data_IF_541645004739
#
_entry.id   IF_541645004739
#
_cell.length_a   1.000
_cell.length_b   1.000
_cell.length_c   1.000
_cell.angle_alpha   90.00
_cell.angle_beta   90.00
_cell.angle_gamma   90.00
#
_symmetry.space_group_name_H-M   'P 1'
#
loop_
_entity.id
_entity.type
_entity.pdbx_description
1 polymer ?
#
# COMPACT_ATOMS: atom_id res chain seq x y z
N UNK A 1 45.77 -4.26 19.71
CA UNK A 1 46.25 -4.19 18.25
C UNK A 1 45.50 -3.95 17.47
N UNK A 2 44.50 -3.39 17.08
CA UNK A 2 43.39 -3.08 16.41
C UNK A 2 44.03 -2.16 14.90
N UNK A 3 45.14 -1.04 15.38
CA UNK A 3 45.51 -0.12 13.92
C UNK A 3 46.91 -1.01 13.54
N UNK A 4 47.10 -1.61 14.07
CA UNK A 4 48.20 -2.66 12.77
C UNK A 4 47.24 -3.18 11.78
N UNK A 5 45.53 -3.72 11.94
CA UNK A 5 44.97 -4.83 11.28
C UNK A 5 44.33 -3.70 10.62
N UNK A 6 43.92 -2.26 10.58
CA UNK A 6 43.11 -1.10 9.78
C UNK A 6 44.34 -0.88 8.80
N UNK A 7 45.75 -0.35 8.82
CA UNK A 7 46.75 0.15 8.16
C UNK A 7 47.06 -0.98 7.14
N UNK A 8 47.26 -2.36 7.53
CA UNK A 8 47.19 -3.50 6.96
C UNK A 8 46.01 -3.72 5.83
N UNK A 9 44.84 -3.71 6.47
CA UNK A 9 43.93 -4.04 5.46
C UNK A 9 43.48 -2.64 4.58
N UNK A 10 43.86 -1.29 4.81
CA UNK A 10 44.05 0.22 3.92
C UNK A 10 45.45 -0.50 2.55
N UNK A 11 46.57 -0.94 3.33
CA UNK A 11 47.22 -1.53 1.99
C UNK A 11 47.18 -2.25 1.26
N UNK A 12 46.30 -3.16 1.69
CA UNK A 12 45.57 -4.65 0.79
C UNK A 12 44.55 -3.77 -0.03
N UNK A 13 43.75 -3.16 0.34
CA UNK A 13 42.63 -2.50 -0.31
C UNK A 13 43.44 -1.54 -1.72
N UNK A 14 44.40 -1.14 -1.24
CA UNK A 14 45.27 -0.36 -2.05
C UNK A 14 46.14 -1.10 -3.54
N UNK A 15 46.18 -2.32 -2.94
CA UNK A 15 46.49 -3.37 -3.99
C UNK A 15 45.79 -4.37 -5.00
N UNK A 16 44.44 -4.10 -4.51
CA UNK A 16 43.31 -4.59 -5.64
C UNK A 16 43.72 -6.45 -5.56
N UNK A 17 44.38 -6.47 -4.93
CA UNK A 17 44.38 -8.32 -5.02
C UNK A 17 42.93 -8.99 -4.00
N UNK A 18 41.84 -8.49 -4.71
CA UNK A 18 40.57 -9.28 -4.10
C UNK A 18 40.40 -10.81 -3.35
N UNK A 19 40.70 -11.42 -3.25
CA UNK A 19 41.05 -13.41 -2.99
C UNK A 19 42.07 -12.59 -1.34
N UNK A 20 43.52 -12.17 -1.70
CA UNK A 20 44.17 -12.06 -0.84
C UNK A 20 43.22 -10.91 0.55
N UNK A 21 42.80 -9.80 -0.06
CA UNK A 21 41.99 -8.46 1.13
C UNK A 21 40.92 -9.67 1.59
N UNK A 22 40.12 -10.23 0.78
CA UNK A 22 39.26 -10.81 1.41
C UNK A 22 39.67 -11.93 2.48
N UNK A 23 40.63 -12.62 2.58
CA UNK A 23 41.17 -13.97 3.73
C UNK A 23 41.93 -12.50 4.63
N UNK A 24 42.31 -11.68 4.42
CA UNK A 24 42.90 -10.54 5.55
C UNK A 24 41.80 -9.88 6.12
N UNK A 25 41.09 -9.37 5.66
CA UNK A 25 39.58 -9.36 6.65
C UNK A 25 38.93 -10.18 7.05
N UNK A 26 39.07 -11.20 6.76
CA UNK A 26 39.04 -12.62 7.55
C UNK A 26 39.59 -12.94 9.03
N UNK A 27 40.59 -13.09 8.43
CA UNK A 27 41.59 -13.26 9.50
C UNK A 27 41.36 -12.07 10.61
N UNK A 28 41.48 -10.98 10.24
CA UNK A 28 41.60 -9.60 10.97
C UNK A 28 40.13 -9.65 11.92
N UNK A 29 39.19 -10.35 11.02
CA UNK A 29 37.46 -10.48 12.27
C UNK A 29 37.51 -11.78 12.91
N UNK A 30 38.76 -12.43 12.75
CA UNK A 30 38.66 -13.79 14.19
C UNK A 30 39.84 -13.52 14.83
N UNK A 31 40.88 -12.66 14.70
CA UNK A 31 41.58 -12.35 15.16
C UNK A 31 41.47 -11.96 16.83
N UNK A 32 40.53 -10.64 15.92
CA UNK A 32 40.01 -9.47 16.70
C UNK A 32 38.67 -9.86 17.87
N UNK A 33 38.61 -8.94 19.17
CA UNK A 33 37.27 -9.18 19.76
C UNK A 33 35.80 -8.28 19.46
N UNK A 34 34.86 -8.97 19.54
CA UNK A 34 33.78 -8.29 18.86
C UNK A 34 33.60 -6.81 18.96
N UNK A 35 34.13 -6.36 20.11
CA UNK A 35 33.94 -4.69 20.21
C UNK A 35 35.20 -3.81 19.16
N UNK A 36 36.24 -4.72 18.81
CA UNK A 36 36.69 -3.49 17.58
C UNK A 36 36.14 -4.08 15.71
N UNK A 37 35.15 -4.68 16.17
CA UNK A 37 34.74 -5.59 14.41
C UNK A 37 34.05 -4.02 13.88
N UNK A 38 33.32 -2.91 14.37
CA UNK A 38 32.88 -1.33 14.35
C UNK A 38 33.72 -0.84 13.55
N UNK A 39 34.99 -1.30 13.67
CA UNK A 39 36.22 -0.30 13.03
C UNK A 39 36.28 -0.84 11.59
N UNK A 40 36.58 -2.18 11.81
CA UNK A 40 36.71 -3.06 10.07
C UNK A 40 35.93 -3.15 9.67
N UNK A 41 34.95 -3.27 9.86
CA UNK A 41 33.15 -3.51 8.87
C UNK A 41 33.33 -2.26 8.30
N UNK A 42 33.22 -1.18 8.05
CA UNK A 42 33.22 0.36 6.96
C UNK A 42 33.90 0.14 6.31
N UNK A 43 35.92 -0.59 6.73
CA UNK A 43 36.41 -0.70 5.59
C UNK A 43 36.49 -1.56 4.26
N UNK A 44 36.06 -3.02 5.37
CA UNK A 44 35.65 -3.94 4.62
C UNK A 44 34.68 -3.75 3.82
N UNK A 45 33.53 -3.07 3.91
CA UNK A 45 32.27 -2.77 2.98
C UNK A 45 32.90 -1.87 2.63
N UNK A 46 33.74 -0.68 1.92
CA UNK A 46 34.04 0.12 0.87
C UNK A 46 35.00 -0.66 -0.30
N UNK A 47 35.99 -1.63 0.74
CA UNK A 47 36.42 -2.13 -0.22
C UNK A 47 35.62 -3.56 -0.95
N UNK A 48 34.14 -4.45 -0.23
CA UNK A 48 33.76 -4.89 -1.41
C UNK A 48 32.81 -4.13 -2.04
N UNK A 49 31.95 -2.67 -1.97
CA UNK A 49 31.36 -2.32 -2.67
C UNK A 49 32.12 -2.16 -3.87
N UNK A 50 33.43 -1.54 -3.96
CA UNK A 50 34.13 -1.22 -5.06
C UNK A 50 34.67 -2.26 -5.98
N UNK A 51 34.07 -3.11 -5.83
CA UNK A 51 34.37 -4.30 -6.77
C UNK A 51 32.77 -5.36 -7.13
N UNK A 52 32.78 -5.43 -8.13
CA UNK A 52 31.54 -6.11 -8.44
C UNK A 52 31.94 -7.33 -8.79
N UNK A 53 31.72 -7.82 -7.60
CA UNK A 53 31.31 -9.51 -7.05
C UNK A 53 30.39 -9.54 -6.31
N UNK A 54 28.87 -9.58 -6.83
CA UNK A 54 27.52 -9.60 -6.18
C UNK A 54 27.24 -10.97 -5.19
N UNK A 55 27.50 -12.13 -5.49
CA UNK A 55 27.72 -13.00 -4.53
C UNK A 55 28.78 -12.83 -3.28
N UNK A 56 29.75 -12.39 -3.26
CA UNK A 56 30.48 -12.10 -2.23
C UNK A 56 30.26 -11.19 -1.15
N UNK A 57 29.68 -9.98 -1.49
CA UNK A 57 29.14 -9.21 -1.60
C UNK A 57 27.85 -9.26 -0.46
N UNK A 58 27.04 -10.31 -0.55
CA UNK A 58 26.11 -10.57 -0.11
C UNK A 58 26.33 -11.42 1.16
N UNK A 59 27.53 -12.60 0.57
CA UNK A 59 27.65 -13.12 1.93
C UNK A 59 28.67 -12.54 3.17
N UNK A 60 29.27 -11.24 2.90
CA UNK A 60 29.83 -10.45 3.47
C UNK A 60 28.79 -9.63 4.44
N UNK A 61 27.64 -9.09 3.79
CA UNK A 61 26.71 -8.09 4.48
C UNK A 61 25.74 -9.03 5.19
N UNK A 62 25.59 -10.44 4.84
CA UNK A 62 25.02 -11.29 5.86
C UNK A 62 25.54 -11.69 6.67
N UNK A 63 26.89 -11.62 6.85
CA UNK A 63 27.67 -11.92 8.12
C UNK A 63 27.80 -10.44 9.23
N UNK A 64 28.02 -9.26 8.31
CA UNK A 64 27.48 -8.24 9.01
C UNK A 64 26.35 -7.79 9.69
N UNK A 65 25.54 -8.00 8.88
CA UNK A 65 24.28 -7.92 9.97
C UNK A 65 23.98 -8.85 10.89
N UNK A 66 24.91 -9.90 11.53
CA UNK A 66 24.63 -10.55 12.48
C UNK A 66 25.20 -9.66 13.79
N UNK A 67 26.19 -8.96 13.05
CA UNK A 67 26.35 -7.93 15.00
C UNK A 67 26.19 -6.84 14.83
N UNK A 68 25.78 -6.53 13.67
CA UNK A 68 25.51 -4.91 13.47
C UNK A 68 23.64 -4.66 13.12
N UNK A 69 22.57 -5.11 13.12
CA UNK A 69 21.35 -4.87 12.45
C UNK A 69 21.07 -3.26 12.34
N UNK A 70 21.68 -3.05 12.82
CA UNK A 70 21.48 -1.10 12.71
C UNK A 70 21.80 -0.80 11.37
N UNK A 71 23.18 -1.38 10.34
CA UNK A 71 23.02 -1.10 9.38
C UNK A 71 22.89 -1.37 7.95
N UNK A 72 21.41 -2.08 8.13
CA UNK A 72 20.79 -3.33 7.50
C UNK A 72 19.94 -1.83 6.28
N UNK A 73 19.96 -0.93 6.41
CA UNK A 73 19.31 0.06 5.26
C UNK A 73 20.70 -0.12 3.84
N UNK A 74 21.76 0.10 4.70
CA UNK A 74 23.12 0.50 3.43
C UNK A 74 22.94 -1.09 2.82
N UNK A 75 22.89 -2.19 3.22
CA UNK A 75 22.87 -2.96 2.19
C UNK A 75 21.12 -3.31 1.61
N UNK A 76 20.34 -3.13 2.21
CA UNK A 76 19.08 -2.32 1.31
C UNK A 76 19.70 -1.62 -0.10
N UNK A 77 20.56 -0.54 -0.12
CA UNK A 77 20.33 -0.29 -0.76
C UNK A 77 21.53 -0.59 -1.83
N UNK A 78 22.55 -1.26 -1.69
CA UNK A 78 23.11 -2.25 -2.21
C UNK A 78 22.93 -3.21 -2.91
N UNK A 79 21.94 -3.66 -2.35
CA UNK A 79 20.90 -4.84 -2.80
C UNK A 79 20.42 -4.02 -3.95
N UNK A 80 19.54 -3.06 -3.56
CA UNK A 80 18.95 -2.13 -5.03
C UNK A 80 19.86 -1.91 -6.00
N UNK A 81 20.95 -1.53 -5.61
CA UNK A 81 22.24 -1.19 -6.90
C UNK A 81 22.43 -2.35 -7.78
N UNK A 82 22.22 -4.19 -7.30
CA UNK A 82 22.51 -5.34 -8.00
C UNK A 82 21.13 -5.92 -8.55
N UNK A 83 20.29 -5.06 -8.35
CA UNK A 83 19.15 -5.53 -8.79
C UNK A 83 18.55 -7.20 -8.24
N UNK A 84 19.05 -6.61 -7.26
CA UNK A 84 18.45 -8.37 -6.24
C UNK A 84 17.87 -7.93 -5.25
N UNK A 85 16.05 -7.29 -5.81
CA UNK A 85 15.04 -6.93 -4.75
C UNK A 85 14.36 -7.62 -3.85
N UNK A 86 14.78 -9.03 -4.18
CA UNK A 86 13.80 -10.50 -3.36
C UNK A 86 14.60 -10.39 -2.12
N UNK A 87 15.76 -10.58 -1.94
CA UNK A 87 16.89 -10.25 -0.33
C UNK A 87 16.58 -8.59 -0.28
N UNK A 88 16.25 -7.51 -1.11
CA UNK A 88 16.19 -6.54 -0.64
C UNK A 88 14.91 -6.39 0.52
N UNK A 89 13.70 -6.58 -0.18
CA UNK A 89 12.19 -7.11 -0.17
C UNK A 89 12.31 -8.15 1.70
N UNK A 90 13.24 -8.68 1.40
CA UNK A 90 13.37 -9.83 2.71
C UNK A 90 13.92 -9.05 3.79
N UNK A 91 14.91 -8.28 3.52
CA UNK A 91 15.67 -7.56 4.81
C UNK A 91 14.97 -6.35 5.04
N UNK A 92 14.32 -5.46 4.14
CA UNK A 92 13.16 -4.60 4.09
C UNK A 92 11.94 -4.66 5.40
N UNK A 93 11.98 -6.34 5.23
CA UNK A 93 10.27 -6.85 5.97
C UNK A 93 11.04 -7.29 7.13
N UNK A 94 11.93 -7.36 7.46
CA UNK A 94 12.61 -7.78 8.68
C UNK A 94 12.45 -6.11 9.52
N UNK A 95 13.62 -5.25 8.54
CA UNK A 95 13.50 -4.07 9.07
C UNK A 95 12.52 -3.48 9.91
N UNK A 96 11.33 -3.60 9.04
CA UNK A 96 10.00 -3.07 9.07
C UNK A 96 9.22 -3.73 10.55
N UNK A 97 9.39 -5.40 10.84
CA UNK A 97 9.17 -5.92 12.10
C UNK A 97 9.72 -5.51 13.30
N UNK A 98 11.11 -4.79 13.20
CA UNK A 98 11.86 -4.52 14.36
C UNK A 98 11.28 -2.85 15.04
N UNK A 99 10.68 -3.12 15.58
CA UNK A 99 9.76 -1.84 15.70
C UNK A 99 10.57 -0.69 16.92
N UNK A 100 11.97 -1.64 17.14
CA UNK A 100 13.46 -0.67 18.22
C UNK A 100 14.19 -0.21 17.83
N UNK A 101 14.00 -0.38 16.26
CA UNK A 101 15.55 0.11 15.64
C UNK A 101 15.00 2.04 15.04
N UNK A 102 15.32 3.08 15.80
CA UNK A 102 16.00 4.21 15.31
C UNK A 102 16.87 3.73 14.10
N UNK A 103 16.53 3.74 13.13
CA UNK A 103 17.52 3.91 11.74
C UNK A 103 18.28 5.11 12.29
N UNK A 104 19.90 4.94 11.86
CA UNK A 104 21.09 5.78 11.79
C UNK A 104 20.34 6.90 10.61
N UNK A 105 20.06 6.73 9.97
CA UNK A 105 19.70 7.62 9.02
C UNK A 105 18.18 8.72 8.82
N UNK A 106 17.55 8.82 10.36
CA UNK A 106 16.79 9.15 10.73
C UNK A 106 15.04 8.77 10.29
N UNK A 107 15.03 7.70 9.38
CA UNK A 107 13.83 7.22 8.68
C UNK A 107 13.05 6.96 9.35
N UNK A 108 11.52 7.09 9.08
CA UNK A 108 10.67 6.70 10.26
C UNK A 108 9.95 5.38 9.89
N UNK A 109 9.74 4.72 10.54
CA UNK A 109 8.78 3.44 10.59
C UNK A 109 8.02 3.29 9.12
N UNK A 110 7.13 4.34 9.51
CA UNK A 110 6.45 4.75 8.32
C UNK A 110 7.02 4.68 6.84
N UNK A 111 7.95 5.64 6.50
CA UNK A 111 8.59 5.62 5.05
C UNK A 111 9.53 4.18 4.35
N UNK A 112 9.92 3.37 5.84
CA UNK A 112 10.46 1.96 5.60
C UNK A 112 9.21 1.23 4.81
N UNK A 113 8.23 1.16 5.68
CA UNK A 113 7.09 0.63 5.26
C UNK A 113 6.85 1.21 3.40
N UNK A 114 6.50 2.65 3.22
CA UNK A 114 6.54 3.19 2.14
C UNK A 114 7.32 2.58 0.73
N UNK A 115 8.69 2.72 1.71
CA UNK A 115 9.88 2.11 0.92
C UNK A 115 9.68 0.71 0.33
N UNK A 116 9.10 -0.24 1.28
CA UNK A 116 8.94 -1.37 1.05
C UNK A 116 7.33 -1.67 0.53
N UNK A 117 6.47 -0.97 0.35
CA UNK A 117 5.53 -0.97 -0.65
C UNK A 117 6.05 -0.68 -1.98
N UNK A 118 6.80 0.54 -2.31
CA UNK A 118 7.35 1.07 -3.47
C UNK A 118 8.02 -0.58 -4.09
N UNK A 119 8.88 -1.39 -3.54
CA UNK A 119 9.66 -2.21 -4.31
C UNK A 119 8.93 -2.98 -4.73
N UNK A 120 8.09 -3.26 -3.81
CA UNK A 120 7.04 -4.72 -3.96
C UNK A 120 6.58 -4.67 -5.47
N UNK A 121 5.40 -3.24 -4.92
CA UNK A 121 4.87 -2.89 -6.27
C UNK A 121 5.42 -2.41 -7.82
N UNK A 122 6.59 -2.02 -7.45
CA UNK A 122 7.25 -1.83 -8.78
C UNK A 122 7.53 -3.50 -9.69
N UNK A 123 7.88 -4.49 -8.83
CA UNK A 123 9.06 -5.47 -9.13
C UNK A 123 7.64 -7.04 -8.61
N UNK A 124 6.77 -7.00 -9.16
CA UNK A 124 5.97 -8.36 -8.66
C UNK A 124 6.49 -9.23 -9.34
N UNK A 125 7.28 -9.46 -10.51
CA UNK A 125 7.88 -10.82 -10.98
C UNK A 125 9.29 -11.16 -10.35
N UNK A 126 9.66 -10.26 -9.79
CA UNK A 126 11.20 -10.98 -9.22
C UNK A 126 10.86 -11.00 -7.52
N UNK A 127 9.80 -10.41 -6.80
CA UNK A 127 9.71 -10.54 -4.92
C UNK A 127 8.59 -11.73 -5.34
N UNK A 128 9.47 -13.27 -5.23
CA UNK A 128 8.96 -14.41 -5.10
C UNK A 128 8.72 -15.39 -3.49
N UNK A 129 9.23 -14.61 -2.65
CA UNK A 129 10.16 -15.06 -1.46
C UNK A 129 8.98 -14.76 -0.44
N UNK A 130 8.19 -13.64 -0.29
CA UNK A 130 7.27 -12.80 0.27
C UNK A 130 5.92 -13.04 0.35
N UNK A 131 4.87 -13.19 0.85
CA UNK A 131 3.68 -12.73 1.09
C UNK A 131 3.19 -11.85 0.88
N UNK A 132 3.19 -11.27 -0.16
CA UNK A 132 2.78 -9.46 0.01
C UNK A 132 1.72 -9.05 0.30
N UNK A 133 0.81 -10.11 0.44
CA UNK A 133 -0.77 -9.68 0.72
C UNK A 133 -0.92 -9.31 2.13
N UNK A 134 -0.60 -10.13 3.31
CA UNK A 134 0.18 -10.37 4.29
C UNK A 134 1.06 -9.33 4.77
N UNK A 135 1.80 -9.18 4.25
CA UNK A 135 2.53 -7.86 4.77
C UNK A 135 1.86 -6.18 4.62
N UNK A 136 1.58 -6.48 3.52
CA UNK A 136 0.97 -4.77 3.36
C UNK A 136 -0.78 -4.89 3.92
N UNK A 137 -1.56 -6.18 4.47
CA UNK A 137 -2.43 -5.86 5.17
C UNK A 137 -1.97 -5.51 6.69
N UNK A 138 -0.76 -6.09 7.16
CA UNK A 138 0.20 -6.12 8.86
C UNK A 138 0.10 -3.92 8.67
N UNK A 139 0.79 -3.77 7.21
CA UNK A 139 1.01 -2.34 7.33
C UNK A 139 -0.33 -1.35 7.73
N UNK A 140 -1.41 -1.77 6.95
CA UNK A 140 -2.31 -1.34 7.16
C UNK A 140 -3.23 -1.34 8.68
N UNK A 141 -3.12 -2.35 8.81
CA UNK A 141 -3.89 -2.42 10.08
C UNK A 141 -3.03 -1.64 11.58
N UNK A 142 -1.92 -1.22 11.32
CA UNK A 142 -0.56 -0.72 11.97
C UNK A 142 -0.67 0.42 11.73
N UNK A 143 -0.57 1.12 11.13
CA UNK A 143 -0.66 2.36 10.11
C UNK A 143 -2.21 3.23 9.90
N UNK A 144 -2.73 3.65 10.81
CA UNK A 144 -3.78 4.47 10.60
C UNK A 144 -3.29 5.55 9.58
N UNK A 145 -2.22 6.25 9.49
CA UNK A 145 -1.84 7.23 9.04
C UNK A 145 -1.46 7.17 7.87
N UNK A 146 -2.20 7.58 6.21
CA UNK A 146 -1.74 7.05 5.08
C UNK A 146 -2.18 5.31 4.50
N UNK A 147 -3.16 4.94 4.50
CA UNK A 147 -3.51 3.87 4.39
C UNK A 147 -3.96 3.73 2.57
N UNK A 148 -4.26 5.08 2.22
CA UNK A 148 -5.16 4.93 1.13
C UNK A 148 -3.19 4.80 -0.05
N UNK A 149 -1.93 5.50 0.30
CA UNK A 149 -1.31 4.84 -0.57
C UNK A 149 -0.61 3.33 -0.09
N UNK A 150 -0.76 2.68 0.96
CA UNK A 150 -0.83 1.24 0.44
C UNK A 150 -1.44 0.21 0.39
N UNK A 151 -3.13 0.43 0.25
CA UNK A 151 -3.74 0.14 -0.61
C UNK A 151 -3.44 0.51 -2.24
N UNK A 152 -3.09 1.49 -2.38
CA UNK A 152 -2.84 1.93 -3.86
C UNK A 152 -1.86 0.86 -4.47
N UNK A 153 -0.44 0.61 -3.84
CA UNK A 153 0.86 0.01 -3.73
C UNK A 153 0.11 -1.59 -3.75
N UNK A 154 -0.58 -1.82 -2.87
CA UNK A 154 -1.15 -3.53 -3.41
C UNK A 154 -1.95 -3.82 -4.43
N UNK A 155 -2.87 -3.03 -4.82
CA UNK A 155 -3.39 -3.14 -6.48
C UNK A 155 -2.37 -2.76 -7.12
N UNK A 156 -2.17 -2.12 -7.25
CA UNK A 156 -0.42 -1.71 -8.39
C UNK A 156 0.15 -2.86 -8.66
N UNK A 157 0.47 -3.72 -7.20
CA UNK A 157 1.23 -5.13 -7.08
C UNK A 157 0.53 -6.33 -8.17
N UNK A 158 -1.01 -6.55 -7.67
CA UNK A 158 -1.84 -7.27 -8.66
C UNK A 158 -1.76 -6.61 -9.73
N UNK A 159 -2.22 -5.55 -10.09
CA UNK A 159 -2.15 -4.79 -11.95
C UNK A 159 -0.81 -5.52 -12.54
N UNK A 160 0.37 -4.91 -12.36
CA UNK A 160 1.67 -5.29 -12.84
C UNK A 160 1.75 -7.36 -12.45
N UNK A 161 0.82 -7.87 -11.88
CA UNK A 161 1.38 -9.59 -11.65
C UNK A 161 0.27 -9.81 -12.59
N UNK A 162 -0.66 -9.08 -13.56
CA UNK A 162 -1.77 -9.39 -14.17
C UNK A 162 -2.99 -10.24 -13.99
N UNK A 163 -3.18 -9.98 -12.98
CA UNK A 163 -4.19 -10.53 -11.60
C UNK A 163 -5.52 -9.45 -11.52
N UNK A 164 -6.21 -8.88 -12.62
CA UNK A 164 -7.26 -8.09 -12.75
C UNK A 164 -8.29 -8.14 -11.88
N UNK A 165 -8.88 -9.00 -11.80
CA UNK A 165 -9.75 -9.08 -11.07
C UNK A 165 -9.61 -8.80 -9.11
N UNK A 166 -8.22 -9.95 -9.16
CA UNK A 166 -8.13 -9.71 -7.54
C UNK A 166 -7.88 -8.25 -7.05
N UNK A 167 -7.43 -7.70 -8.27
CA UNK A 167 -7.32 -6.04 -7.82
C UNK A 167 -8.60 -5.37 -8.08
N UNK A 168 -9.26 -5.49 -8.76
CA UNK A 168 -10.87 -4.83 -8.42
C UNK A 168 -10.97 -5.33 -6.74
N UNK A 169 -10.91 -6.85 -6.27
CA UNK A 169 -11.72 -6.77 -5.36
C UNK A 169 -10.86 -6.27 -3.98
N UNK A 170 -9.61 -6.25 -4.22
CA UNK A 170 -8.78 -5.17 -3.17
C UNK A 170 -9.22 -3.61 -3.11
N UNK A 171 -9.64 -3.09 -4.52
CA UNK A 171 -10.12 -1.70 -4.62
C UNK A 171 -11.86 -1.49 -3.78
N UNK A 172 -12.23 -2.65 -4.00
CA UNK A 172 -13.42 -2.73 -3.27
C UNK A 172 -13.62 -2.72 -2.20
N UNK A 173 -12.51 -3.71 -0.93
CA UNK A 173 -12.41 -3.70 0.25
C UNK A 173 -11.77 -2.27 0.94
N UNK A 174 -10.77 -1.84 -0.12
CA UNK A 174 -10.20 -0.55 0.55
C UNK A 174 -11.29 0.27 0.70
N UNK A 175 -11.90 0.88 -1.02
CA UNK A 175 -13.21 1.55 -0.54
C UNK A 175 -14.15 1.29 0.62
N UNK A 176 -14.48 -0.25 1.12
CA UNK A 176 -14.81 -0.25 2.52
C UNK A 176 -14.29 -0.20 4.05
N UNK A 177 -13.42 -0.54 3.63
CA UNK A 177 -12.58 -0.04 4.86
C UNK A 177 -11.84 1.55 5.17
N UNK A 178 -11.84 2.05 4.13
CA UNK A 178 -11.41 3.73 4.42
C UNK A 178 -12.17 4.71 5.78
N UNK A 179 -11.93 5.25 6.29
CA UNK A 179 -12.84 5.91 7.11
C UNK A 179 -12.35 7.23 6.76
N UNK A 180 -10.97 7.79 5.94
CA UNK A 180 -10.70 9.59 5.91
C UNK A 180 -11.13 9.61 4.96
N UNK A 181 -11.53 10.86 4.06
CA UNK A 181 -12.06 11.19 2.79
C UNK A 181 -10.71 11.45 1.92
N UNK A 182 -9.76 11.81 2.25
CA UNK A 182 -8.32 11.83 1.56
C UNK A 182 -7.59 10.56 0.94
N UNK A 183 -7.93 9.59 1.90
CA UNK A 183 -7.49 8.23 1.18
C UNK A 183 -8.61 7.84 0.39
N UNK A 184 -9.96 7.95 0.52
CA UNK A 184 -10.99 7.73 -0.09
C UNK A 184 -10.68 8.10 -1.70
N UNK A 185 -10.45 9.50 -1.47
CA UNK A 185 -10.70 10.14 -3.46
C UNK A 185 -9.22 9.82 -3.77
N UNK A 186 -8.07 9.53 -3.27
CA UNK A 186 -6.86 8.90 -3.80
C UNK A 186 -7.11 7.27 -4.10
N UNK A 187 -7.72 6.16 -4.06
CA UNK A 187 -7.99 4.96 -3.95
C UNK A 187 -9.15 5.05 -4.83
N UNK A 188 -10.28 5.92 -4.74
CA UNK A 188 -11.26 6.13 -5.99
C UNK A 188 -10.94 6.34 -6.88
N UNK A 189 -9.86 7.49 -7.11
CA UNK A 189 -9.28 7.64 -8.42
C UNK A 189 -8.41 7.45 -9.01
N UNK A 190 -7.61 6.45 -8.14
CA UNK A 190 -6.51 5.42 -8.73
C UNK A 190 -7.76 4.08 -8.98
N UNK A 191 -8.14 4.00 -8.68
CA UNK A 191 -9.25 2.98 -8.96
C UNK A 191 -10.03 3.16 -10.53
N UNK A 192 -10.76 4.72 -10.44
CA UNK A 192 -11.18 5.11 -11.47
C UNK A 192 -10.19 4.96 -13.29
N UNK A 193 -8.70 5.27 -12.86
CA UNK A 193 -7.74 5.06 -13.88
C UNK A 193 -7.72 3.95 -13.86
N UNK A 194 -7.52 2.78 -13.06
CA UNK A 194 -7.21 1.38 -13.15
C UNK A 194 -8.34 1.11 -14.59
N UNK A 195 -9.62 0.85 -14.00
CA UNK A 195 -10.60 1.21 -14.78
C UNK A 195 -10.60 1.52 -16.11
N UNK A 196 -10.73 3.04 -16.19
CA UNK A 196 -10.51 3.53 -17.70
C UNK A 196 -9.06 2.95 -18.76
N UNK A 197 -8.02 2.31 -17.93
CA UNK A 197 -6.87 1.59 -18.71
C UNK A 197 -7.32 0.34 -19.05
N UNK A 198 -8.21 -0.27 -18.15
CA UNK A 198 -8.62 -1.50 -18.39
C UNK A 198 -9.60 -1.66 -19.47
N UNK A 199 -10.77 -0.87 -19.64
CA UNK A 199 -11.70 -0.75 -20.47
C UNK A 199 -10.98 -0.32 -21.94
N UNK A 200 -9.92 0.91 -22.23
CA UNK A 200 -8.97 1.26 -22.92
C UNK A 200 -8.56 0.16 -24.29
N UNK A 201 -7.96 -1.12 -22.99
CA UNK A 201 -6.79 -2.08 -23.25
C UNK A 201 -7.89 -3.16 -24.10
N UNK A 202 -8.74 -3.25 -23.32
CA UNK A 202 -9.88 -4.02 -23.66
C UNK A 202 -10.69 -4.31 -25.21
N UNK A 203 -10.92 -2.49 -25.26
CA UNK A 203 -11.16 -2.12 -26.50
C UNK A 203 -10.19 -2.16 -27.72
N UNK A 204 -9.11 -1.99 -27.34
CA UNK A 204 -7.73 -2.34 -28.43
C UNK A 204 -7.72 -3.95 -28.91
N UNK A 205 -8.25 -4.40 -27.46
CA UNK A 205 -8.17 -6.04 -27.97
C UNK A 205 -9.50 -6.60 -28.64
N UNK A 206 -10.45 -6.01 -28.53
CA UNK A 206 -11.78 -6.34 -29.04
C UNK A 206 -11.78 -5.39 -30.67
N UNK A 207 -10.87 -4.42 -30.82
CA UNK A 207 -11.17 -3.99 -32.32
C UNK A 207 -10.17 -4.77 -33.25
N UNK A 208 -9.00 -5.35 -32.20
CA UNK A 208 -7.50 -6.30 -33.24
C UNK A 208 -8.45 -7.35 -33.46
N UNK A 209 -8.99 -7.81 -32.71
CA UNK A 209 -9.65 -9.05 -33.17
C UNK A 209 -11.13 -9.23 -34.29
N UNK A 210 -10.06 -9.26 -35.33
CA UNK A 210 -11.14 -10.10 -36.34
C UNK A 210 -12.16 -10.97 -36.39
N UNK A 211 -11.92 -11.70 -35.80
CA UNK A 211 -12.80 -12.97 -35.42
C UNK A 211 -14.03 -12.64 -34.92
N UNK A 212 -13.93 -11.50 -34.03
CA UNK A 212 -15.43 -11.14 -33.41
C UNK A 212 -16.58 -11.15 -34.02
N UNK A 213 -17.65 -11.80 -33.84
CA UNK A 213 -18.79 -11.03 -34.49
C UNK A 213 -19.26 -9.65 -33.86
N UNK A 214 -19.59 -8.71 -35.23
CA UNK A 214 -19.75 -7.12 -34.45
C UNK A 214 -20.38 -6.88 -34.10
N UNK A 215 -21.73 -7.72 -33.50
CA UNK A 215 -22.55 -7.77 -32.37
C UNK A 215 -21.92 -7.96 -30.99
N UNK A 216 -21.03 -8.96 -31.19
CA UNK A 216 -20.47 -9.47 -29.81
C UNK A 216 -19.81 -8.36 -29.21
N UNK A 217 -18.93 -7.81 -29.95
CA UNK A 217 -18.08 -6.51 -29.69
C UNK A 217 -18.63 -5.24 -29.00
N UNK A 218 -19.86 -5.00 -29.73
CA UNK A 218 -20.83 -4.36 -29.65
C UNK A 218 -21.32 -4.51 -27.56
N UNK A 219 -21.61 -5.87 -27.51
CA UNK A 219 -22.35 -6.49 -26.55
C UNK A 219 -21.31 -6.31 -24.92
N UNK A 220 -19.43 -6.60 -25.57
CA UNK A 220 -18.49 -6.75 -24.54
C UNK A 220 -18.16 -5.05 -24.56
N UNK A 221 -18.64 -4.03 -24.94
CA UNK A 221 -18.24 -2.92 -25.12
C UNK A 221 -19.29 -2.19 -24.28
N UNK A 222 -20.60 -2.47 -24.33
CA UNK A 222 -21.90 -2.00 -23.64
C UNK A 222 -21.42 -2.95 -22.16
N UNK A 223 -21.20 -4.02 -21.59
CA UNK A 223 -20.80 -4.40 -20.56
C UNK A 223 -19.67 -3.49 -19.61
N UNK A 224 -18.81 -3.46 -20.65
CA UNK A 224 -17.52 -2.37 -20.20
C UNK A 224 -17.93 -1.21 -19.79
N UNK A 225 -18.99 -0.70 -20.49
CA UNK A 225 -18.84 1.00 -20.46
C UNK A 225 -20.14 0.89 -19.02
N UNK A 226 -21.21 -0.34 -18.97
CA UNK A 226 -21.92 -0.19 -18.08
C UNK A 226 -21.12 -0.48 -16.41
N UNK A 227 -20.04 -0.68 -16.67
CA UNK A 227 -19.37 -1.23 -15.07
C UNK A 227 -18.89 0.14 -14.45
N UNK A 228 -18.41 0.54 -15.79
CA UNK A 228 -17.57 1.40 -15.55
C UNK A 228 -18.82 2.83 -15.44
N UNK A 229 -19.66 3.37 -15.82
CA UNK A 229 -20.46 4.24 -15.44
C UNK A 229 -21.65 3.89 -13.99
N UNK A 230 -20.99 2.61 -14.01
CA UNK A 230 -21.78 2.11 -12.53
C UNK A 230 -21.04 2.27 -11.46
N UNK A 231 -19.68 2.09 -11.56
CA UNK A 231 -19.10 2.78 -10.36
C UNK A 231 -18.57 4.20 -10.34
N UNK A 232 -18.60 4.74 -11.18
CA UNK A 232 -18.97 6.44 -11.25
C UNK A 232 -19.93 7.32 -10.42
N UNK A 233 -21.22 6.48 -10.57
CA UNK A 233 -22.42 6.45 -10.43
C UNK A 233 -22.60 6.28 -8.85
N UNK A 234 -21.55 5.66 -8.43
CA UNK A 234 -21.20 4.77 -6.78
C UNK A 234 -20.88 5.80 -5.86
N UNK A 235 -20.12 6.68 -7.03
CA UNK A 235 -18.95 7.88 -6.27
C UNK A 235 -19.74 8.93 -4.87
N UNK A 236 -21.09 9.32 -5.67
CA UNK A 236 -21.19 10.09 -4.37
C UNK A 236 -21.97 9.53 -2.71
N UNK A 237 -22.63 8.15 -3.09
CA UNK A 237 -23.22 7.29 -2.58
C UNK A 237 -21.46 6.57 -1.47
N UNK A 238 -20.60 6.21 -1.91
CA UNK A 238 -19.52 5.58 -1.10
C UNK A 238 -18.90 7.02 -0.55
N UNK A 239 -18.80 8.42 -0.96
CA UNK A 239 -17.96 9.36 0.05
C UNK A 239 -18.92 9.83 0.93
N UNK A 240 -20.36 9.67 0.48
CA UNK A 240 -21.32 9.86 1.65
C UNK A 240 -20.78 8.78 2.62
N UNK A 241 -21.02 7.44 2.40
CA UNK A 241 -20.63 6.54 3.39
C UNK A 241 -19.10 6.90 4.36
N UNK A 242 -18.19 7.33 3.54
CA UNK A 242 -17.11 7.48 4.28
C UNK A 242 -17.14 8.92 5.34
N UNK A 243 -18.26 9.90 5.12
CA UNK A 243 -18.09 10.77 5.60
C UNK A 243 -19.04 10.31 7.20
N UNK A 244 -19.77 9.31 6.82
CA UNK A 244 -20.59 8.86 8.00
C UNK A 244 -20.19 7.61 8.84
N UNK A 245 -19.22 7.21 8.36
CA UNK A 245 -17.98 6.33 8.98
C UNK A 245 -17.34 7.28 9.70
N UNK A 246 -16.61 8.56 9.37
CA UNK A 246 -16.29 9.84 9.99
C UNK A 246 -17.17 9.75 11.21
N UNK A 247 -18.60 10.58 11.11
CA UNK A 247 -18.93 11.10 11.85
C UNK A 247 -20.09 10.34 11.88
N UNK A 248 -20.81 9.71 12.38
CA UNK A 248 -22.16 9.10 12.30
C UNK A 248 -23.13 9.63 12.81
N UNK A 249 -22.90 11.14 13.45
CA UNK A 249 -24.02 11.55 14.22
C UNK A 249 -24.06 12.80 13.74
N UNK A 250 -23.43 13.04 12.25
CA UNK A 250 -23.98 14.38 11.54
C UNK A 250 -25.30 13.76 10.55
N UNK A 251 -25.88 15.38 11.43
CA UNK A 251 -27.62 14.74 10.91
C UNK A 251 -27.44 15.22 9.24
N UNK A 252 -26.71 16.12 8.31
CA UNK A 252 -26.88 16.57 7.41
C UNK A 252 -26.21 15.66 6.17
N UNK A 253 -25.10 14.97 6.68
CA UNK A 253 -24.96 13.77 5.88
C UNK A 253 -26.01 12.90 5.31
N UNK A 254 -26.57 12.13 6.62
CA UNK A 254 -27.95 11.33 6.75
C UNK A 254 -28.88 12.06 5.71
N UNK A 255 -29.16 13.47 5.64
CA UNK A 255 -30.53 13.64 4.95
C UNK A 255 -29.56 13.70 3.06
N UNK A 256 -28.00 13.91 3.12
CA UNK A 256 -27.42 14.12 1.73
C UNK A 256 -27.67 12.49 1.43
N UNK A 257 -27.70 11.54 2.40
CA UNK A 257 -27.69 10.39 1.56
C UNK A 257 -28.89 9.88 1.21
N UNK A 258 -29.99 10.42 1.53
CA UNK A 258 -31.33 10.42 0.97
C UNK A 258 -31.78 11.15 -0.02
N UNK A 259 -30.95 12.28 -0.02
CA UNK A 259 -31.59 12.79 -1.55
C UNK A 259 -30.67 11.91 -2.60
N UNK A 260 -29.67 11.63 -2.38
CA UNK A 260 -28.41 10.20 -3.25
C UNK A 260 -29.59 8.65 -3.46
N UNK A 261 -30.45 9.24 -2.75
CA UNK A 261 -31.53 7.60 -3.28
C UNK A 261 -32.99 7.63 -3.39
N UNK A 262 -32.98 9.46 -4.33
CA UNK A 262 -33.82 10.00 -5.20
C UNK A 262 -34.22 8.97 -6.38
N UNK A 263 -35.65 8.29 -6.27
CA UNK A 263 -35.86 7.02 -7.19
C UNK A 263 -36.32 5.73 -5.96
N UNK A 264 -35.60 5.24 -5.20
CA UNK A 264 -35.95 4.23 -4.41
C UNK A 264 -36.28 3.80 -2.66
N UNK A 265 -37.62 3.99 -2.49
CA UNK A 265 -38.42 4.21 -1.79
C UNK A 265 -37.58 3.75 -0.62
N UNK A 266 -37.35 2.32 -0.83
CA UNK A 266 -36.87 1.31 0.13
C UNK A 266 -35.73 1.83 0.97
N UNK A 267 -34.80 2.05 0.31
CA UNK A 267 -33.55 2.40 0.45
C UNK A 267 -33.65 3.75 1.35
N UNK A 268 -34.56 4.56 1.23
CA UNK A 268 -34.72 6.20 1.93
C UNK A 268 -35.36 5.56 3.02
N UNK A 269 -35.98 5.08 3.41
CA UNK A 269 -37.25 4.36 4.64
C UNK A 269 -35.85 3.57 5.21
N UNK A 270 -34.74 2.70 5.05
CA UNK A 270 -33.66 1.92 5.43
C UNK A 270 -33.00 3.01 6.25
N UNK A 271 -32.62 3.79 4.80
CA UNK A 271 -31.55 4.97 5.46
C UNK A 271 -32.03 5.95 6.73
N UNK A 272 -33.41 6.75 6.50
CA UNK A 272 -33.75 7.29 7.75
C UNK A 272 -33.87 6.53 8.98
N UNK A 273 -34.39 5.33 8.98
CA UNK A 273 -34.23 4.28 10.23
C UNK A 273 -32.82 3.95 10.91
N UNK A 274 -32.09 4.13 9.44
CA UNK A 274 -30.57 3.90 10.49
C UNK A 274 -29.82 5.35 11.13
N UNK A 275 -30.86 6.25 10.20
CA UNK A 275 -29.76 7.69 10.86
C UNK A 275 -30.30 7.67 12.59
N UNK A 276 -31.78 7.14 12.52
CA UNK A 276 -32.53 7.31 14.14
C UNK A 276 -32.04 6.45 14.62
N UNK A 277 -31.34 5.61 14.44
CA UNK A 277 -30.71 4.17 15.56
C UNK A 277 -29.52 4.95 15.63
N UNK A 278 -28.65 5.46 14.89
CA UNK A 278 -27.25 5.50 14.91
C UNK A 278 -27.29 7.27 15.75
N UNK A 279 -27.88 8.36 15.15
CA UNK A 279 -27.52 9.99 15.89
C UNK A 279 -28.13 10.04 17.15
N UNK A 280 -27.06 9.97 18.08
CA UNK A 280 -27.46 10.28 19.77
C UNK A 280 -27.39 12.05 19.70
N UNK A 281 -28.52 12.35 19.93
CA UNK A 281 -29.33 13.69 20.38
C UNK A 281 -27.90 14.79 21.40
N UNK A 282 -27.33 14.20 22.05
CA UNK A 282 -25.82 14.69 22.46
C UNK A 282 -24.79 15.16 21.99
N UNK A 283 -24.51 13.68 20.91
CA UNK A 283 -23.30 14.24 20.18
C UNK A 283 -23.61 14.73 18.59
N UNK A 284 -24.69 15.82 18.56
CA UNK A 284 -25.48 15.42 17.28
C UNK A 284 -23.93 16.77 16.89
N UNK A 285 -24.26 16.76 14.97
CA UNK A 285 -23.44 17.89 14.79
C UNK A 285 -24.68 18.13 13.28
N UNK A 286 -25.30 18.79 13.93
CA UNK A 286 -26.93 19.65 13.13
C UNK A 286 -27.82 18.87 13.71
N UNK A 287 -29.21 19.21 13.63
CA UNK A 287 -30.50 19.34 14.44
C UNK A 287 -30.94 17.98 13.94
N UNK A 288 -31.08 17.22 14.95
CA UNK A 288 -31.69 16.25 14.32
C UNK A 288 -33.60 15.95 14.27
N UNK A 289 -33.85 17.27 14.82
CA UNK A 289 -35.44 17.37 14.00
C UNK A 289 -35.44 17.58 12.78
N UNK A 290 -34.55 17.99 11.86
CA UNK A 290 -34.44 18.09 10.68
C UNK A 290 -34.25 16.53 10.19
N UNK A 291 -33.84 15.82 10.35
CA UNK A 291 -34.23 14.57 9.70
C UNK A 291 -35.68 13.70 10.04
N UNK A 292 -36.01 14.02 11.33
CA UNK A 292 -37.51 13.86 11.59
C UNK A 292 -38.42 14.55 10.93
N UNK A 293 -37.97 15.75 10.71
CA UNK A 293 -38.53 16.78 9.46
C UNK A 293 -38.26 16.38 7.96
N UNK A 294 -37.35 15.63 7.64
CA UNK A 294 -37.56 15.12 6.11
C UNK A 294 -37.65 13.74 5.80
N UNK A 295 -38.54 13.03 6.88
CA UNK A 295 -38.92 11.98 7.09
C UNK A 295 -40.46 11.95 7.09
N UNK A 296 -40.84 12.84 7.85
CA UNK A 296 -42.33 13.41 7.85
C UNK A 296 -42.64 13.91 6.71
N UNK A 297 -42.02 14.32 5.42
CA UNK A 297 -42.25 15.18 4.42
C UNK A 297 -42.18 14.10 3.21
N UNK A 298 -41.17 13.17 3.63
CA UNK A 298 -40.98 11.58 2.32
C UNK A 298 -42.51 10.99 2.44
N UNK A 299 -42.59 10.56 4.19
CA UNK A 299 -44.33 9.86 4.20
C UNK A 299 -45.46 11.10 3.41
N UNK A 300 -45.42 11.96 3.95
CA UNK A 300 -46.24 13.07 3.13
C UNK A 300 -46.70 13.20 2.03
N UNK A 301 -45.55 12.99 0.81
CA UNK A 301 -44.81 13.16 -0.74
C UNK A 301 -45.85 11.65 -0.98
N UNK A 302 -45.31 10.54 0.18
CA UNK A 302 -45.86 9.15 -0.44
C UNK A 302 -47.56 8.73 0.35
N UNK A 303 -48.06 9.98 0.19
CA UNK A 303 -49.57 9.53 0.92
C UNK A 303 -49.89 8.71 2.12
N UNK A 304 -48.79 8.34 2.91
CA UNK A 304 -48.53 6.98 4.14
C UNK A 304 -48.91 8.03 4.75
N UNK A 305 -50.10 9.04 5.19
CA UNK A 305 -50.09 9.18 6.59
C UNK A 305 -50.47 8.81 7.95
N UNK A 306 -50.88 7.61 7.76
CA UNK A 306 -50.67 6.69 9.12
C UNK A 306 -49.43 6.38 9.81
N UNK A 307 -48.52 6.37 8.70
CA UNK A 307 -47.44 6.18 9.30
C UNK A 307 -46.33 7.53 10.15
N UNK A 308 -47.08 8.84 9.52
CA UNK A 308 -46.70 9.96 9.67
C UNK A 308 -46.71 10.58 11.43
N UNK A 309 -47.85 9.85 11.65
CA UNK A 309 -48.55 10.35 13.38
C UNK A 309 -47.87 9.67 14.43
#
# INVERSE_FOLDING_TARGET
MPRIWMDYCELMTQQRYITATRRIFDRALRALPITQHDRIWPLYIKFVTSHAIPETTIRVYRRYLKLLPKNREDFVEYLREIDRLDDAAQQLAILVNDDKLVSEHGKTTHQLWTELCELISKNPNKVHSLNVDSIIRQGIQRYSDQVGILWCSLAEYYIRGGHFEKARDVYEEAIVSVKTVRDFTQIFDAYANFAERSTAAKMDEINKSETMNQKERELELELLFARFEHLMDRRPLLLNSVLLRQNPHNAHEWLNRVQLYEGNKQKQIETYEEAVRTIQPKLQTGKLSNVWIGFAKFYEEHKQLNEVR
#
